data_IF_741898556673
#
_entry.id   IF_741898556673
#
_cell.length_a   1.000
_cell.length_b   1.000
_cell.length_c   1.000
_cell.angle_alpha   90.00
_cell.angle_beta   90.00
_cell.angle_gamma   90.00
#
_symmetry.space_group_name_H-M   'P 1'
#
loop_
_entity.id
_entity.type
_entity.pdbx_description
1 polymer ?
#
# COMPACT_ATOMS: atom_id res chain seq x y z
N UNK A 1 2.83 -28.65 -23.15
CA UNK A 1 2.99 -27.91 -21.85
C UNK A 1 1.73 -27.31 -21.11
N UNK A 2 1.47 -28.20 -19.96
CA UNK A 2 -0.01 -27.49 -19.80
C UNK A 2 0.25 -25.73 -19.12
N UNK A 3 -0.26 -24.85 -19.17
CA UNK A 3 -0.54 -23.80 -18.42
C UNK A 3 -0.64 -23.69 -17.21
N UNK A 4 -0.19 -23.71 -16.50
CA UNK A 4 -0.65 -23.86 -15.28
C UNK A 4 -1.86 -22.93 -14.92
N UNK A 5 -2.81 -22.90 -14.43
CA UNK A 5 -4.26 -22.16 -14.38
C UNK A 5 -4.14 -21.26 -13.38
N UNK A 6 -4.68 -20.13 -13.48
CA UNK A 6 -4.85 -19.39 -11.90
C UNK A 6 -5.59 -19.74 -11.05
N UNK A 7 -5.14 -19.72 -9.83
CA UNK A 7 -5.91 -19.96 -8.96
C UNK A 7 -6.47 -18.69 -7.84
N UNK A 8 -7.25 -18.67 -7.17
CA UNK A 8 -8.01 -17.70 -6.21
C UNK A 8 -6.76 -17.17 -5.02
N UNK A 9 -6.92 -16.15 -5.53
CA UNK A 9 -5.66 -15.28 -4.59
C UNK A 9 -4.46 -15.09 -5.45
N UNK A 10 -4.03 -15.76 -6.76
CA UNK A 10 -3.52 -15.40 -7.72
C UNK A 10 -3.57 -13.97 -7.98
N UNK A 11 -2.67 -13.36 -8.51
CA UNK A 11 -2.80 -11.57 -9.11
C UNK A 11 -2.14 -12.75 -10.74
N UNK A 12 -3.11 -11.60 -11.66
CA UNK A 12 -2.71 -11.81 -13.27
C UNK A 12 -2.83 -10.66 -13.92
N UNK A 13 -2.08 -10.67 -15.23
CA UNK A 13 -2.23 -9.62 -15.92
C UNK A 13 -3.43 -9.71 -17.00
N UNK A 14 -4.19 -8.79 -16.95
CA UNK A 14 -5.43 -9.25 -18.17
C UNK A 14 -4.59 -8.90 -19.76
N UNK A 15 -5.07 -9.49 -20.39
CA UNK A 15 -4.64 -9.39 -21.74
C UNK A 15 -5.68 -9.60 -23.10
N UNK A 16 -5.48 -9.49 -24.48
CA UNK A 16 -6.00 -10.09 -25.10
C UNK A 16 -7.92 -9.39 -25.23
N UNK A 17 -8.70 -8.70 -24.27
CA UNK A 17 -9.91 -8.75 -23.89
C UNK A 17 -10.10 -7.85 -25.56
N UNK A 18 -11.15 -8.34 -25.82
CA UNK A 18 -11.60 -7.42 -27.48
C UNK A 18 -12.18 -6.12 -27.03
N UNK A 19 -13.85 -6.47 -25.93
CA UNK A 19 -14.87 -5.87 -25.44
C UNK A 19 -14.36 -4.51 -24.48
N UNK A 20 -13.53 -5.15 -23.78
CA UNK A 20 -12.83 -4.10 -22.57
C UNK A 20 -11.25 -4.11 -22.64
N UNK A 21 -10.93 -3.43 -23.83
CA UNK A 21 -9.74 -3.21 -23.87
C UNK A 21 -8.77 -2.78 -22.76
N UNK A 22 -9.37 -1.40 -22.40
CA UNK A 22 -8.64 -0.73 -21.42
C UNK A 22 -8.41 -1.44 -20.40
N UNK A 23 -8.73 -3.01 -20.08
CA UNK A 23 -8.00 -3.87 -18.96
C UNK A 23 -6.79 -4.26 -19.04
N UNK A 24 -6.61 -4.48 -20.43
CA UNK A 24 -5.58 -4.88 -21.05
C UNK A 24 -4.11 -4.21 -20.79
N UNK A 25 -3.11 -4.94 -20.27
CA UNK A 25 -1.71 -4.62 -19.23
C UNK A 25 -2.07 -4.67 -17.85
N UNK A 26 -3.25 -4.75 -17.02
CA UNK A 26 -3.63 -4.27 -15.85
C UNK A 26 -3.51 -5.79 -14.74
N UNK A 27 -3.24 -5.00 -13.67
CA UNK A 27 -2.91 -6.40 -12.75
C UNK A 27 -4.16 -6.61 -12.17
N UNK A 28 -4.42 -7.84 -11.78
CA UNK A 28 -6.36 -7.92 -10.81
C UNK A 28 -5.57 -9.28 -9.82
N UNK A 29 -6.37 -8.85 -9.22
CA UNK A 29 -6.50 -9.90 -8.00
C UNK A 29 -7.56 -11.36 -8.40
N UNK A 30 -7.48 -12.23 -8.66
CA UNK A 30 -8.32 -13.63 -9.02
C UNK A 30 -9.31 -13.74 -8.04
N UNK A 31 -10.28 -13.72 -7.82
CA UNK A 31 -11.39 -13.87 -6.59
C UNK A 31 -11.48 -15.62 -6.61
N UNK A 32 -12.40 -15.88 -7.99
CA UNK A 32 -12.91 -17.22 -7.55
C UNK A 32 -12.50 -17.83 -9.51
N UNK A 33 -12.69 -18.97 -9.70
CA UNK A 33 -13.26 -19.68 -11.07
C UNK A 33 -14.80 -19.51 -10.63
N UNK A 34 -15.44 -19.30 -11.87
CA UNK A 34 -17.00 -19.13 -11.77
C UNK A 34 -17.38 -20.67 -12.58
N UNK A 35 -18.01 -21.58 -11.42
CA UNK A 35 -18.28 -22.97 -11.76
C UNK A 35 -19.85 -23.39 -12.42
N UNK A 36 -20.73 -22.02 -12.48
CA UNK A 36 -22.07 -22.05 -12.76
C UNK A 36 -22.39 -20.88 -14.14
N UNK A 37 -23.65 -21.23 -14.70
CA UNK A 37 -23.76 -20.38 -15.55
C UNK A 37 -23.63 -19.72 -16.81
N UNK A 38 -23.76 -18.97 -18.06
CA UNK A 38 -23.60 -18.85 -18.83
C UNK A 38 -21.84 -17.90 -18.90
N UNK A 39 -21.27 -17.78 -17.65
CA UNK A 39 -19.93 -17.25 -17.82
C UNK A 39 -19.09 -18.83 -16.86
N UNK A 40 -19.52 -19.91 -17.13
CA UNK A 40 -18.92 -20.93 -15.93
C UNK A 40 -17.17 -21.26 -16.85
N UNK A 41 -16.47 -21.89 -16.05
CA UNK A 41 -14.91 -22.13 -16.67
C UNK A 41 -14.21 -20.59 -17.02
N UNK A 42 -14.86 -19.33 -16.70
CA UNK A 42 -14.18 -18.19 -16.37
C UNK A 42 -13.81 -17.85 -15.28
N UNK A 43 -12.60 -16.64 -15.11
CA UNK A 43 -12.32 -16.52 -13.63
C UNK A 43 -12.28 -14.88 -13.27
N UNK A 44 -13.53 -15.01 -12.08
CA UNK A 44 -13.55 -13.59 -11.64
C UNK A 44 -12.58 -13.08 -11.02
N UNK A 45 -11.94 -11.66 -11.63
CA UNK A 45 -11.12 -11.31 -11.18
C UNK A 45 -11.45 -9.64 -10.51
N UNK A 46 -10.44 -8.97 -9.59
CA UNK A 46 -10.85 -7.67 -9.31
C UNK A 46 -9.56 -6.90 -9.94
N UNK A 47 -9.87 -6.37 -11.03
CA UNK A 47 -8.95 -5.28 -11.53
C UNK A 47 -8.20 -4.11 -10.57
N UNK A 48 -6.91 -3.82 -10.58
CA UNK A 48 -6.13 -3.17 -9.95
C UNK A 48 -6.52 -1.68 -10.31
N UNK A 49 -7.44 -1.41 -10.80
CA UNK A 49 -8.22 0.35 -11.72
C UNK A 49 -9.50 0.41 -11.25
N UNK A 50 -10.09 1.56 -11.19
CA UNK A 50 -11.51 1.75 -11.23
C UNK A 50 -12.32 0.58 -11.72
N UNK A 51 -13.55 0.69 -11.17
CA UNK A 51 -14.43 -0.05 -12.25
C UNK A 51 -15.58 -0.64 -11.36
N UNK A 52 -15.27 -1.00 -9.66
CA UNK A 52 -16.57 -1.16 -8.82
C UNK A 52 -17.15 -2.68 -9.28
N UNK A 53 -16.76 -3.54 -10.28
CA UNK A 53 -17.42 -4.76 -10.44
C UNK A 53 -16.34 -5.51 -10.85
N UNK A 54 -16.11 -6.81 -10.28
CA UNK A 54 -15.57 -7.70 -10.33
C UNK A 54 -15.68 -8.31 -11.92
N UNK A 55 -14.54 -8.91 -12.74
CA UNK A 55 -14.81 -8.82 -14.41
C UNK A 55 -14.66 -10.67 -14.61
N UNK A 56 -15.47 -11.38 -15.38
CA UNK A 56 -15.53 -13.00 -15.54
C UNK A 56 -14.63 -12.37 -17.01
N UNK A 57 -13.29 -13.20 -16.66
CA UNK A 57 -12.56 -13.42 -17.83
C UNK A 57 -11.70 -14.83 -17.95
N UNK A 58 -11.72 -14.77 -19.33
CA UNK A 58 -11.01 -16.16 -19.61
C UNK A 58 -9.65 -16.79 -19.25
N UNK A 59 -9.32 -18.05 -18.75
CA UNK A 59 -8.17 -18.40 -18.44
C UNK A 59 -6.93 -18.06 -19.94
N UNK A 60 -7.41 -17.75 -20.89
CA UNK A 60 -6.69 -17.73 -22.57
C UNK A 60 -6.19 -16.06 -22.54
N UNK A 61 -7.09 -15.29 -21.41
CA UNK A 61 -6.96 -13.79 -21.25
C UNK A 61 -6.30 -13.38 -19.95
N UNK A 62 -5.65 -14.32 -19.03
CA UNK A 62 -4.99 -13.82 -18.00
C UNK A 62 -3.73 -14.84 -18.21
N UNK A 63 -2.52 -13.61 -17.49
CA UNK A 63 -1.32 -14.26 -17.69
C UNK A 63 -0.62 -14.30 -16.22
N UNK A 64 -0.21 -15.21 -15.70
CA UNK A 64 0.16 -15.56 -13.81
C UNK A 64 1.61 -14.51 -13.84
N UNK A 65 0.96 -13.90 -13.14
CA UNK A 65 2.36 -12.68 -12.83
C UNK A 65 3.30 -13.93 -11.57
N UNK A 66 4.54 -13.96 -12.92
CA UNK A 66 5.50 -15.40 -11.76
C UNK A 66 6.11 -14.35 -10.75
N UNK A 67 5.98 -14.88 -9.61
CA UNK A 67 6.69 -14.80 -8.98
C UNK A 67 7.81 -15.71 -7.94
N UNK A 68 8.79 -15.05 -7.82
CA UNK A 68 9.42 -16.01 -7.61
C UNK A 68 9.67 -17.12 -5.91
N UNK A 69 9.45 -18.09 -6.27
CA UNK A 69 8.90 -19.62 -4.88
C UNK A 69 8.76 -18.90 -3.51
N UNK A 70 9.46 -17.72 -3.42
CA UNK A 70 9.99 -18.00 -1.84
C UNK A 70 9.81 -16.02 -1.90
N UNK A 71 8.89 -15.40 -3.08
CA UNK A 71 8.26 -14.37 -2.91
C UNK A 71 7.51 -13.28 -1.55
N UNK A 72 6.91 -14.46 -0.61
CA UNK A 72 6.71 -14.00 0.31
C UNK A 72 7.66 -13.70 1.41
N UNK A 73 8.48 -14.35 1.80
CA UNK A 73 9.85 -14.41 2.50
C UNK A 73 11.11 -13.55 2.33
N UNK A 74 11.32 -13.36 1.03
CA UNK A 74 12.65 -12.96 0.45
C UNK A 74 12.21 -11.22 0.76
N UNK A 75 13.56 -11.10 1.29
CA UNK A 75 13.68 -9.23 1.58
C UNK A 75 14.36 -8.84 0.42
N UNK A 76 13.26 -8.41 -0.39
CA UNK A 76 14.23 -7.46 -1.69
C UNK A 76 12.95 -6.17 -2.14
N UNK A 77 11.73 -6.19 -1.56
CA UNK A 77 10.71 -5.42 -1.25
C UNK A 77 10.56 -3.77 -0.51
N UNK A 78 10.82 -2.87 -1.27
CA UNK A 78 10.39 -1.63 -0.43
C UNK A 78 9.43 -0.94 -0.67
N UNK A 79 7.98 -1.86 -1.25
CA UNK A 79 6.83 -1.36 -1.31
C UNK A 79 5.81 -2.80 -2.04
N UNK A 80 4.62 -2.61 -1.41
CA UNK A 80 3.62 -3.63 -2.12
C UNK A 80 2.38 -3.11 -2.50
N UNK A 81 1.54 -3.93 -3.50
CA UNK A 81 -0.18 -3.67 -3.72
C UNK A 81 -0.34 -4.35 -2.28
N UNK A 82 -1.43 -4.43 -1.92
CA UNK A 82 -2.16 -4.76 -0.86
C UNK A 82 -3.75 -4.31 -1.31
N UNK A 83 -4.97 -5.23 -1.24
CA UNK A 83 -6.08 -5.60 -2.20
C UNK A 83 -7.11 -5.67 -0.75
N UNK A 84 -8.47 -5.11 -1.40
CA UNK A 84 -9.38 -5.39 -0.25
C UNK A 84 -9.83 -6.89 -0.05
N UNK A 85 -10.10 -7.13 0.73
CA UNK A 85 -10.53 -8.28 1.28
C UNK A 85 -12.33 -8.21 1.74
N UNK A 86 -12.85 -8.44 1.35
CA UNK A 86 -14.70 -8.53 1.33
C UNK A 86 -14.95 -9.39 2.79
N UNK A 87 -14.01 -10.05 3.21
CA UNK A 87 -14.69 -11.26 4.37
C UNK A 87 -13.27 -10.85 5.74
N UNK A 88 -12.80 -9.51 5.26
CA UNK A 88 -12.15 -9.42 6.33
C UNK A 88 -13.26 -8.17 8.33
N UNK A 89 -13.95 -8.26 7.96
CA UNK A 89 -15.51 -7.89 8.80
C UNK A 89 -15.04 -9.40 9.75
N UNK A 90 -15.23 -10.59 8.96
CA UNK A 90 -15.52 -11.95 9.79
C UNK A 90 -14.14 -12.57 9.61
N UNK A 91 -13.43 -11.97 8.95
CA UNK A 91 -12.22 -13.23 9.08
C UNK A 91 -10.77 -12.23 8.97
N UNK A 92 -10.19 -11.40 9.95
CA UNK A 92 -8.95 -10.73 10.01
C UNK A 92 -7.88 -11.09 8.63
N UNK A 93 -7.62 -12.51 7.98
CA UNK A 93 -6.74 -13.43 7.47
C UNK A 93 -7.00 -13.35 6.28
N UNK A 94 -5.81 -13.21 5.44
CA UNK A 94 -4.88 -12.22 5.21
C UNK A 94 -5.21 -11.16 4.30
N UNK A 95 -4.88 -10.17 4.41
CA UNK A 95 -4.74 -9.18 3.70
C UNK A 95 -3.82 -9.80 2.48
N UNK A 96 -4.61 -9.21 1.39
CA UNK A 96 -3.96 -10.13 0.15
C UNK A 96 -2.64 -8.86 -0.24
N UNK A 97 -1.22 -8.76 0.14
CA UNK A 97 -0.03 -8.39 -0.81
C UNK A 97 0.48 -8.82 -1.66
N UNK A 98 0.83 -8.22 -2.73
CA UNK A 98 1.49 -8.53 -3.72
C UNK A 98 2.54 -7.40 -4.03
N UNK A 99 3.57 -8.26 -5.17
CA UNK A 99 4.50 -7.00 -5.91
C UNK A 99 4.13 -6.14 -6.80
N UNK A 100 4.56 -5.22 -6.01
CA UNK A 100 4.10 -4.08 -7.21
C UNK A 100 5.07 -4.06 -8.86
N UNK A 101 5.86 -5.23 -8.86
CA UNK A 101 6.64 -5.03 -9.80
C UNK A 101 8.22 -4.29 -10.31
N UNK A 102 8.57 -4.71 -11.02
CA UNK A 102 10.51 -4.10 -11.63
C UNK A 102 10.11 -2.63 -11.51
N UNK A 103 8.69 -2.12 -12.18
CA UNK A 103 8.37 -1.13 -13.46
C UNK A 103 8.43 0.36 -12.56
N UNK A 104 8.39 0.34 -11.30
CA UNK A 104 8.72 1.63 -10.14
C UNK A 104 9.38 2.41 -10.53
N UNK A 105 8.86 4.04 -10.29
CA UNK A 105 10.23 4.99 -11.27
C UNK A 105 11.10 5.12 -9.73
N UNK A 106 12.15 5.07 -10.32
CA UNK A 106 12.88 4.84 -9.27
C UNK A 106 13.83 6.39 -9.01
N UNK A 107 12.90 7.77 -9.13
CA UNK A 107 13.43 8.99 -8.91
C UNK A 107 12.39 9.18 -7.97
N UNK A 108 12.48 9.13 -6.70
CA UNK A 108 11.43 9.86 -5.32
C UNK A 108 10.87 11.02 -5.68
N UNK A 109 10.27 10.76 -6.51
CA UNK A 109 9.13 12.04 -6.91
C UNK A 109 8.36 11.41 -7.16
N UNK A 110 7.33 12.06 -6.48
CA UNK A 110 5.72 11.96 -6.11
C UNK A 110 4.45 11.60 -7.58
N UNK A 111 5.54 13.10 -8.10
CA UNK A 111 4.70 13.20 -9.51
C UNK A 111 4.87 12.08 -10.61
N UNK A 112 5.72 11.73 -10.96
CA UNK A 112 6.09 10.36 -11.73
C UNK A 112 5.47 8.62 -10.99
N UNK A 113 5.34 8.76 -9.76
CA UNK A 113 4.71 7.89 -9.30
C UNK A 113 3.30 7.85 -9.31
N UNK A 114 2.77 9.06 -9.23
CA UNK A 114 0.95 9.33 -9.50
C UNK A 114 1.05 8.95 -11.12
N UNK A 115 1.83 9.81 -12.15
CA UNK A 115 1.61 9.34 -13.10
C UNK A 115 1.66 7.41 -13.90
N UNK A 116 2.90 7.06 -12.90
CA UNK A 116 3.04 5.88 -13.60
C UNK A 116 1.39 5.07 -12.63
N UNK A 117 1.21 5.13 -11.30
CA UNK A 117 -0.12 4.42 -10.97
C UNK A 117 -1.36 5.20 -11.87
N UNK A 118 -1.34 6.21 -12.64
CA UNK A 118 -2.37 6.30 -13.44
C UNK A 118 -2.32 5.47 -14.98
N UNK A 119 -1.17 5.79 -15.75
CA UNK A 119 -1.06 5.19 -16.73
C UNK A 119 -0.71 3.71 -16.83
N UNK A 120 -0.27 3.18 -15.92
CA UNK A 120 -0.10 1.54 -15.82
C UNK A 120 -1.25 0.97 -15.04
N UNK A 121 -1.35 1.50 -13.87
CA UNK A 121 -2.69 0.67 -12.54
C UNK A 121 -4.27 1.34 -13.27
N UNK A 122 -4.40 1.84 -14.18
CA UNK A 122 -5.71 3.38 -14.45
C UNK A 122 -6.02 3.42 -13.24
N UNK A 123 -5.44 4.32 -12.35
CA UNK A 123 -5.90 5.18 -11.12
C UNK A 123 -6.55 6.74 -11.99
N UNK A 124 -7.50 7.32 -11.05
CA UNK A 124 -7.93 8.40 -11.66
C UNK A 124 -7.36 9.50 -10.96
N UNK A 125 -7.29 9.31 -9.77
CA UNK A 125 -6.83 10.77 -8.67
C UNK A 125 -6.07 9.70 -7.55
N UNK A 126 -4.93 9.48 -7.65
CA UNK A 126 -4.39 8.93 -6.83
C UNK A 126 -3.51 10.19 -5.96
N UNK A 127 -3.50 9.68 -4.51
CA UNK A 127 -3.05 10.70 -3.67
C UNK A 127 -2.14 9.98 -2.68
N UNK A 128 -1.38 10.77 -2.37
CA UNK A 128 -0.02 10.08 -0.85
C UNK A 128 -0.63 10.69 0.00
N UNK A 129 -0.65 9.31 1.07
CA UNK A 129 -1.01 9.39 2.36
C UNK A 129 0.35 9.62 3.42
N UNK A 130 1.05 10.14 3.86
CA UNK A 130 2.59 9.83 4.53
C UNK A 130 1.91 9.56 6.12
N UNK A 131 3.05 9.86 6.90
CA UNK A 131 2.94 9.95 8.22
C UNK A 131 2.84 8.29 9.15
N UNK A 132 3.25 7.62 7.92
CA UNK A 132 2.50 6.06 8.74
C UNK A 132 3.88 5.60 9.51
N UNK A 133 3.40 5.36 10.20
CA UNK A 133 4.93 4.66 11.47
C UNK A 133 4.27 3.13 11.94
N UNK A 134 5.77 2.26 11.91
CA UNK A 134 5.35 0.65 11.76
C UNK A 134 5.73 0.72 13.69
N UNK A 135 5.26 -0.68 14.20
CA UNK A 135 5.17 -0.80 15.62
C UNK A 135 6.71 -0.70 15.87
N UNK A 136 6.61 0.03 17.28
CA UNK A 136 7.98 0.21 17.84
C UNK A 136 9.12 1.41 16.97
N UNK A 137 8.49 2.54 15.91
CA UNK A 137 9.16 3.09 15.60
C UNK A 137 9.08 4.40 15.84
N UNK A 138 9.74 5.65 16.34
CA UNK A 138 9.36 6.55 17.27
C UNK A 138 9.31 7.75 16.11
N UNK A 139 9.38 7.25 14.43
CA UNK A 139 9.09 8.31 13.51
C UNK A 139 8.21 7.70 12.10
N UNK A 140 7.73 8.39 11.45
CA UNK A 140 6.86 7.38 10.21
C UNK A 140 8.40 7.09 9.65
N UNK A 141 7.95 5.83 8.96
CA UNK A 141 8.77 4.50 7.88
C UNK A 141 7.98 4.64 6.85
N UNK A 142 6.69 4.78 6.56
CA UNK A 142 6.01 4.50 5.80
C UNK A 142 4.58 4.99 5.17
N UNK A 143 4.35 4.96 3.70
CA UNK A 143 3.15 6.04 2.80
C UNK A 143 2.83 4.87 2.12
N UNK A 144 1.42 5.87 1.73
CA UNK A 144 0.72 5.01 1.02
C UNK A 144 -0.46 5.44 0.12
N UNK A 145 0.03 5.25 -1.19
CA UNK A 145 -0.91 5.67 -2.37
C UNK A 145 -2.27 4.86 -2.00
N UNK A 146 -3.27 5.74 -2.01
CA UNK A 146 -4.57 5.38 -2.97
C UNK A 146 -5.36 6.02 -3.47
N UNK A 147 -6.13 5.29 -4.57
CA UNK A 147 -7.03 6.44 -5.69
C UNK A 147 -7.89 6.81 -4.98
N UNK A 148 -8.17 8.14 -5.16
CA UNK A 148 -9.50 8.62 -4.10
C UNK A 148 -10.25 9.11 -5.27
N UNK A 149 -10.51 8.95 -6.61
CA UNK A 149 -11.34 8.95 -7.24
C UNK A 149 -11.93 7.68 -7.84
N UNK A 150 -11.74 6.33 -7.19
CA UNK A 150 -12.83 5.46 -6.92
C UNK A 150 -13.10 5.22 -5.95
N UNK A 151 -14.45 5.40 -5.98
CA UNK A 151 -15.60 5.26 -5.21
C UNK A 151 -16.54 4.12 -4.95
N UNK A 152 -16.23 3.51 -6.16
CA UNK A 152 -17.28 1.87 -6.53
C UNK A 152 -16.69 0.51 -5.84
N UNK A 153 -15.37 0.46 -5.55
CA UNK A 153 -14.53 -0.85 -5.91
C UNK A 153 -14.27 -1.25 -4.80
N UNK A 154 -14.40 -2.19 -4.00
CA UNK A 154 -14.48 -2.84 -2.63
C UNK A 154 -13.50 -2.17 -1.56
N UNK A 155 -14.15 -1.88 -0.27
CA UNK A 155 -13.70 -0.98 0.57
C UNK A 155 -12.65 -1.65 1.01
N UNK A 156 -11.19 -1.28 1.14
CA UNK A 156 -9.98 -1.19 1.62
C UNK A 156 -9.97 -1.28 2.86
N UNK A 157 -10.67 -1.75 4.23
CA UNK A 157 -10.38 -1.59 5.36
C UNK A 157 -9.25 -1.19 6.30
N UNK A 158 -8.12 -1.86 6.03
CA UNK A 158 -6.66 -1.48 6.63
C UNK A 158 -6.52 -0.05 6.00
N UNK A 159 -6.90 0.48 4.71
CA UNK A 159 -6.40 1.69 4.06
C UNK A 159 -7.26 2.29 4.60
N UNK A 160 -8.38 2.44 5.02
CA UNK A 160 -9.34 3.13 5.65
C UNK A 160 -9.18 3.31 7.29
N UNK A 161 -8.77 2.19 7.77
CA UNK A 161 -7.85 2.15 9.55
C UNK A 161 -6.96 3.03 8.99
N UNK A 162 -6.08 2.78 8.72
CA UNK A 162 -4.67 3.91 8.36
C UNK A 162 -4.83 4.75 8.19
N UNK A 163 -6.04 5.68 7.40
CA UNK A 163 -6.59 7.05 7.54
C UNK A 163 -7.08 7.83 8.58
N UNK A 164 -7.56 6.81 9.45
CA UNK A 164 -8.02 7.39 10.52
C UNK A 164 -7.43 7.83 11.55
N UNK A 165 -6.25 7.03 11.65
CA UNK A 165 -5.08 7.42 12.58
C UNK A 165 -4.48 8.40 12.39
N UNK A 166 -4.56 8.84 10.92
CA UNK A 166 -3.43 9.94 10.37
C UNK A 166 -4.16 11.39 10.37
N UNK A 167 -3.18 11.98 11.34
CA UNK A 167 -3.62 13.69 11.12
C UNK A 167 -4.58 14.43 10.30
N UNK A 168 -5.74 15.08 10.28
CA UNK A 168 -6.52 15.98 9.31
C UNK A 168 -6.15 16.22 8.37
N UNK A 169 -4.17 17.24 8.45
CA UNK A 169 -4.01 18.00 7.60
C UNK A 169 -3.19 16.96 6.29
N UNK A 170 -2.91 15.53 6.88
CA UNK A 170 -2.98 14.12 5.90
C UNK A 170 -3.51 13.98 4.77
N UNK A 171 -4.95 13.76 5.48
CA UNK A 171 -5.91 13.57 4.90
C UNK A 171 -6.91 14.58 3.95
N UNK A 172 -6.79 15.87 4.49
CA UNK A 172 -6.78 16.93 3.32
C UNK A 172 -6.36 16.66 2.13
N UNK A 173 -4.84 16.34 2.21
CA UNK A 173 -4.18 15.75 0.49
C UNK A 173 -4.51 15.00 -0.23
N UNK A 174 -5.97 13.89 0.26
CA UNK A 174 -6.73 13.64 -0.24
C UNK A 174 -7.96 14.17 -0.67
N UNK A 175 -7.99 15.07 -1.36
CA UNK A 175 -9.08 16.12 -1.70
C UNK A 175 -10.26 15.49 -2.18
N UNK A 176 -10.53 14.14 -2.15
CA UNK A 176 -11.57 13.57 -2.87
C UNK A 176 -12.28 12.98 -1.07
N UNK A 177 -11.22 12.52 -0.39
CA UNK A 177 -11.47 11.46 0.90
C UNK A 177 -11.52 13.14 1.55
N UNK A 178 -13.02 13.40 1.59
CA UNK A 178 -14.00 14.30 2.84
C UNK A 178 -13.43 13.20 4.38
N UNK A 179 -13.00 14.01 5.39
CA UNK A 179 -13.12 13.09 6.55
C UNK A 179 -14.02 12.25 6.85
N UNK A 180 -13.60 10.67 7.05
CA UNK A 180 -14.56 9.70 7.06
C UNK A 180 -15.12 8.87 5.97
N UNK A 181 -15.01 9.15 4.86
CA UNK A 181 -14.79 8.27 3.74
C UNK A 181 -14.31 6.94 3.49
N UNK A 182 -15.10 5.98 3.00
CA UNK A 182 -13.88 5.31 3.16
C UNK A 182 -12.71 5.00 1.57
N UNK A 183 -12.22 4.29 2.17
CA UNK A 183 -11.36 3.85 1.01
C UNK A 183 -11.43 2.78 0.18
N UNK A 184 -11.40 3.04 -1.25
CA UNK A 184 -11.82 1.29 -2.09
C UNK A 184 -10.67 1.05 -2.72
N UNK A 185 -11.00 0.11 -3.52
CA UNK A 185 -9.75 -0.92 -4.12
C UNK A 185 -8.21 -0.75 -3.64
N UNK A 186 -7.40 -1.47 -4.27
CA UNK A 186 -6.01 -1.91 -4.08
C UNK A 186 -5.11 -0.11 -3.55
N UNK A 187 -4.56 -0.64 -2.91
CA UNK A 187 -3.43 0.60 -2.19
C UNK A 187 -2.11 0.42 -2.20
N UNK A 188 -0.68 1.26 -2.52
CA UNK A 188 0.14 0.86 -2.52
C UNK A 188 0.97 0.94 -0.97
N UNK A 189 1.71 0.38 -0.50
CA UNK A 189 2.01 0.57 0.80
C UNK A 189 3.54 0.15 0.55
N UNK A 190 4.36 1.52 0.61
CA UNK A 190 5.56 1.80 0.26
C UNK A 190 6.58 2.73 2.14
N UNK A 191 7.91 1.55 1.90
CA UNK A 191 8.73 1.90 2.89
C UNK A 191 9.51 3.16 2.05
N UNK A 192 9.02 4.40 3.47
CA UNK A 192 9.88 5.75 3.09
C UNK A 192 9.89 6.49 4.03
N UNK A 193 11.61 5.98 4.80
CA UNK A 193 11.27 6.40 6.03
C UNK A 193 12.22 7.79 6.33
N UNK A 194 11.39 8.54 6.98
CA UNK A 194 11.34 10.10 7.03
C UNK A 194 12.84 10.10 7.51
N UNK A 195 14.07 11.02 6.74
CA UNK A 195 14.99 11.77 6.60
C UNK A 195 15.05 12.40 7.87
N UNK A 196 16.08 12.36 9.50
CA UNK A 196 16.06 13.16 10.06
C UNK A 196 17.23 13.84 9.79
N UNK A 197 16.60 15.09 9.04
CA UNK A 197 17.68 16.18 9.11
C UNK A 197 17.29 16.92 10.41
N UNK A 198 18.19 16.54 11.54
CA UNK A 198 17.93 17.73 12.38
C UNK A 198 18.11 19.09 11.76
N UNK A 199 17.50 20.09 12.18
CA UNK A 199 17.07 21.35 12.10
C UNK A 199 18.21 21.64 13.25
N UNK A 200 19.52 21.78 12.83
CA UNK A 200 20.52 22.93 12.97
C UNK A 200 20.10 24.46 12.86
N UNK A 201 19.21 24.93 13.77
CA UNK A 201 19.12 26.67 13.77
C UNK A 201 20.49 27.02 14.30
N UNK A 202 21.25 27.65 13.60
CA UNK A 202 22.34 28.04 13.27
C UNK A 202 22.66 29.18 14.04
N UNK A 203 21.70 29.45 15.35
CA UNK A 203 21.80 30.67 16.15
C UNK A 203 22.60 30.31 17.64
N UNK A 204 23.04 29.35 17.61
CA UNK A 204 24.38 29.32 18.99
C UNK A 204 25.45 29.26 18.78
N UNK A 205 26.06 30.30 18.99
CA UNK A 205 27.69 30.37 19.70
C UNK A 205 28.67 30.16 20.02
N UNK A 206 28.07 28.59 20.14
CA UNK A 206 29.75 27.91 20.72
C UNK A 206 29.85 26.64 19.82
N UNK A 207 31.36 26.33 19.63
CA UNK A 207 31.66 25.22 18.72
C UNK A 207 31.78 24.71 20.02
N UNK A 208 31.22 23.35 20.57
CA UNK A 208 31.48 21.95 20.82
C UNK A 208 32.47 20.92 19.92
N UNK A 209 33.72 20.67 20.30
CA UNK A 209 34.30 19.76 19.15
C UNK A 209 33.49 18.37 19.93
N UNK A 210 32.93 17.67 19.45
CA UNK A 210 33.09 15.95 19.47
C UNK A 210 31.60 16.07 19.93
N UNK A 211 30.60 15.75 19.18
CA UNK A 211 29.74 14.76 19.30
C UNK A 211 29.49 14.57 17.46
N UNK A 212 30.16 13.09 17.60
CA UNK A 212 29.90 12.30 16.47
C UNK A 212 28.32 12.46 16.08
N UNK A 213 27.97 13.02 14.98
CA UNK A 213 26.64 12.37 14.57
C UNK A 213 26.11 11.23 14.25
N UNK A 214 26.39 10.18 14.99
CA UNK A 214 25.46 8.98 15.20
C UNK A 214 24.61 8.58 15.56
N UNK A 215 23.51 9.67 15.02
CA UNK A 215 22.17 9.70 14.67
C UNK A 215 21.73 8.90 13.54
N UNK A 216 21.01 7.67 14.52
CA UNK A 216 20.38 6.76 12.74
C UNK A 216 19.77 7.38 12.12
N UNK A 217 20.90 6.84 10.66
CA UNK A 217 20.01 7.16 9.19
C UNK A 217 19.14 5.89 9.11
N UNK A 218 17.55 6.02 8.95
CA UNK A 218 17.24 4.99 8.86
C UNK A 218 17.96 5.11 7.07
N UNK A 219 17.81 3.43 7.36
CA UNK A 219 18.19 2.92 5.60
C UNK A 219 17.14 3.16 5.03
N UNK A 220 17.68 4.01 4.15
CA UNK A 220 16.80 4.18 2.76
C UNK A 220 15.93 3.32 2.11
N UNK A 221 17.50 2.49 1.83
CA UNK A 221 17.30 1.01 1.08
C UNK A 221 16.48 -0.08 2.04
N UNK A 222 16.21 0.21 3.20
CA UNK A 222 15.72 -0.94 3.67
C UNK A 222 14.93 -1.76 3.45
N UNK A 223 15.51 -3.14 2.91
CA UNK A 223 14.80 -4.29 2.43
C UNK A 223 13.41 -5.15 2.83
N UNK A 224 12.04 -5.14 2.32
CA UNK A 224 11.30 -6.02 3.74
C UNK A 224 10.67 -7.18 2.63
N UNK A 225 10.35 -8.40 3.20
CA UNK A 225 9.37 -9.35 2.77
C UNK A 225 7.94 -8.78 2.65
N UNK A 226 7.37 -9.32 1.90
CA UNK A 226 5.99 -9.12 1.70
C UNK A 226 5.15 -9.86 2.88
N UNK A 227 5.99 -10.76 3.46
CA UNK A 227 4.97 -11.09 4.91
C UNK A 227 5.65 -9.93 6.00
N UNK A 228 6.34 -9.14 5.97
CA UNK A 228 7.25 -8.15 7.01
C UNK A 228 6.16 -7.11 6.71
N UNK A 229 5.97 -6.61 5.22
CA UNK A 229 4.78 -5.77 5.18
C UNK A 229 3.60 -5.95 5.56
N UNK A 230 3.01 -7.03 5.44
CA UNK A 230 1.94 -7.55 5.72
C UNK A 230 1.55 -7.51 7.01
N UNK A 231 2.52 -8.10 7.90
CA UNK A 231 2.42 -7.81 9.51
C UNK A 231 2.72 -5.84 9.41
N UNK A 232 3.14 -5.23 9.02
CA UNK A 232 3.48 -3.54 9.24
C UNK A 232 1.57 -3.59 9.20
N UNK A 233 1.16 -3.82 7.54
CA UNK A 233 -0.14 -3.25 7.60
C UNK A 233 -1.51 -3.86 8.69
N UNK A 234 -1.23 -5.21 9.26
CA UNK A 234 -1.91 -5.57 10.43
C UNK A 234 -1.78 -4.52 11.56
N UNK A 235 -0.39 -4.64 11.84
CA UNK A 235 -0.22 -3.62 12.94
C UNK A 235 -1.02 -2.24 12.98
N UNK A 236 -1.55 -1.64 12.40
CA UNK A 236 -2.25 -0.45 12.14
C UNK A 236 -4.20 -0.52 12.60
N UNK A 237 -4.28 -1.97 12.61
CA UNK A 237 -5.83 -2.57 13.10
C UNK A 237 -5.97 -2.80 14.67
N UNK A 238 -4.42 -2.62 15.14
CA UNK A 238 -4.59 -2.86 16.89
C UNK A 238 -4.74 -1.42 17.63
N UNK A 239 -5.26 -2.04 18.63
CA UNK A 239 -5.66 -0.70 19.77
C UNK A 239 -4.29 -0.15 20.07
N UNK A 240 -3.29 -1.20 20.01
CA UNK A 240 -1.68 -0.33 20.29
C UNK A 240 -0.79 0.65 19.10
N UNK A 241 -1.98 0.35 18.44
CA UNK A 241 -1.73 1.13 17.24
C UNK A 241 -2.35 2.51 17.30
N UNK A 242 -3.61 2.84 17.59
CA UNK A 242 -4.40 3.68 17.58
C UNK A 242 -3.52 4.39 19.26
N UNK A 243 -3.44 3.82 20.54
CA UNK A 243 -2.63 4.24 21.30
C UNK A 243 -1.31 4.93 21.03
N UNK A 244 -0.47 4.49 20.20
CA UNK A 244 0.09 4.95 19.29
C UNK A 244 0.34 6.43 18.88
N UNK A 245 -0.77 6.51 17.94
CA UNK A 245 -0.70 7.75 17.15
C UNK A 245 -1.35 8.73 18.22
N UNK A 246 -2.49 8.34 18.87
CA UNK A 246 -2.48 9.21 19.70
C UNK A 246 -1.66 9.69 20.86
N UNK A 247 -0.98 9.27 20.86
CA UNK A 247 0.22 9.87 21.86
C UNK A 247 1.19 10.46 20.99
N UNK A 248 1.50 10.48 19.44
CA UNK A 248 1.96 10.73 18.58
C UNK A 248 1.51 12.51 18.42
N UNK A 249 0.23 12.56 18.13
CA UNK A 249 -0.73 14.19 18.27
C UNK A 249 -0.42 14.69 19.16
N UNK A 250 -0.05 14.00 20.16
CA UNK A 250 0.14 15.18 21.78
C UNK A 250 0.98 16.31 20.61
N UNK A 251 0.72 17.49 20.99
CA UNK A 251 2.27 18.66 21.23
C UNK A 251 3.22 18.67 21.32
N UNK A 252 3.02 17.60 22.85
CA UNK A 252 4.95 17.81 23.73
C UNK A 252 5.50 16.59 23.12
N UNK A 253 4.89 15.31 22.61
CA UNK A 253 5.78 15.05 21.61
C UNK A 253 6.39 15.02 20.34
N UNK A 254 5.69 16.34 19.43
CA UNK A 254 6.69 16.80 19.05
C UNK A 254 7.70 17.63 18.68
N UNK A 255 7.58 17.58 19.74
CA UNK A 255 8.87 18.63 20.32
C UNK A 255 9.79 17.63 21.03
N UNK A 256 9.92 16.52 22.03
CA UNK A 256 11.00 15.73 22.87
C UNK A 256 11.25 14.96 22.34
N UNK A 257 10.13 13.88 21.03
CA UNK A 257 10.68 12.73 20.04
C UNK A 257 11.51 11.66 20.92
N UNK A 258 10.66 11.02 21.80
CA UNK A 258 10.49 10.04 22.27
C UNK A 258 9.40 9.16 22.80
N UNK A 259 8.57 7.89 22.63
CA UNK A 259 7.87 7.26 23.09
C UNK A 259 8.31 6.60 24.83
N UNK A 260 7.68 6.88 26.08
CA UNK A 260 8.01 6.36 27.38
C UNK A 260 8.33 5.03 26.85
N UNK A 261 9.00 4.56 27.31
CA UNK A 261 9.21 2.80 27.52
C UNK A 261 8.34 2.48 28.88
N UNK A 262 7.31 1.84 28.43
CA UNK A 262 6.60 1.09 29.73
C UNK A 262 7.48 -0.05 29.62
#
# INVERSE_FOLDING_TARGET
>A
MDIPQPKARDVVEIHGLQKAQHFNGRKALVLKRVTEGPLAGRFQVLPGAKGGHTIAVQSSNLRKVHYANNIMTERRHQMCFFWPNKKFKSDPSPLFVTDVGEEWPSDENDYLEKEHLKNVHGWTEPALLSGITSQGQDKPDFQMYVDTGDTVSPINHIATTIAKLLPSYEISKASSYSSGKPIHGPCVFMYSPTKSSFFGSSNAPVPVPNLQPGFMSSNANKQWSLESLQHALQYHMTSDAEDAYRLHDNPMHRVFGGIPQM
#
